data_IF_199061340408
#
_entry.id   IF_199061340408
#
_cell.length_a   1.000
_cell.length_b   1.000
_cell.length_c   1.000
_cell.angle_alpha   90.00
_cell.angle_beta   90.00
_cell.angle_gamma   90.00
#
_symmetry.space_group_name_H-M   'P 1'
#
loop_
_entity.id
_entity.type
_entity.pdbx_description
1 polymer ?
#
# COMPACT_ATOMS: atom_id res chain seq x y z
N UNK A 1 -4.46 -13.83 -12.46
CA UNK A 1 -4.60 -15.16 -11.85
C UNK A 1 -4.01 -15.26 -10.15
N UNK A 2 -5.48 -15.72 -9.50
CA UNK A 2 -5.01 -15.70 -7.98
C UNK A 2 -3.17 -16.45 -7.86
N UNK A 3 -2.81 -15.88 -6.72
CA UNK A 3 -1.31 -16.54 -6.13
C UNK A 3 -0.88 -15.50 -4.88
N UNK A 4 -0.06 -15.66 -4.36
CA UNK A 4 0.64 -14.87 -3.51
C UNK A 4 2.31 -14.52 -4.34
N UNK A 5 2.74 -12.76 -4.63
CA UNK A 5 3.58 -13.09 -5.46
C UNK A 5 4.24 -12.26 -4.48
N UNK A 6 5.43 -12.91 -3.83
CA UNK A 6 6.68 -12.02 -2.98
C UNK A 6 7.89 -11.33 -3.82
N UNK A 7 6.95 -10.43 -4.06
CA UNK A 7 7.72 -9.17 -4.92
C UNK A 7 7.83 -7.60 -4.67
N UNK A 8 9.02 -6.89 -4.89
CA UNK A 8 8.59 -5.62 -4.75
C UNK A 8 8.51 -4.85 -5.98
N UNK A 9 7.14 -4.83 -6.47
CA UNK A 9 6.89 -3.90 -7.66
C UNK A 9 6.80 -2.35 -7.61
N UNK A 10 7.54 -1.95 -8.66
CA UNK A 10 7.48 -0.38 -9.13
C UNK A 10 6.96 -0.06 -10.28
N UNK A 11 5.93 0.37 -10.48
CA UNK A 11 5.36 1.07 -12.06
C UNK A 11 5.39 2.59 -11.82
N UNK A 12 6.58 2.80 -13.03
CA UNK A 12 6.80 4.22 -13.07
C UNK A 12 6.03 4.91 -14.58
N UNK A 13 5.43 3.63 -15.47
CA UNK A 13 4.42 4.13 -16.68
C UNK A 13 3.81 4.36 -16.37
N UNK A 14 3.13 5.52 -16.79
CA UNK A 14 1.59 5.87 -17.04
C UNK A 14 0.42 4.88 -17.49
N UNK A 15 -0.85 5.07 -16.85
CA UNK A 15 -2.33 4.38 -17.66
C UNK A 15 -1.65 3.01 -18.04
N UNK A 16 -1.56 2.65 -16.66
CA UNK A 16 -0.73 0.99 -15.82
C UNK A 16 -2.22 0.12 -15.52
N UNK A 17 -2.91 -0.46 -15.92
CA UNK A 17 -3.97 -1.17 -14.93
C UNK A 17 -3.25 -2.46 -14.35
N UNK A 18 -3.10 -2.24 -12.73
CA UNK A 18 -3.06 -4.01 -12.34
C UNK A 18 -4.49 -4.77 -11.95
N UNK A 19 -4.39 -5.81 -12.42
CA UNK A 19 -5.73 -6.32 -12.20
C UNK A 19 -5.86 -7.81 -11.37
N UNK A 20 -6.25 -7.99 -10.41
CA UNK A 20 -6.41 -9.15 -10.14
C UNK A 20 -7.43 -9.81 -9.94
N UNK A 21 -7.31 -11.18 -9.55
CA UNK A 21 -8.87 -12.13 -9.63
C UNK A 21 -9.53 -11.65 -8.00
N UNK A 22 -9.17 -10.86 -7.51
CA UNK A 22 -10.36 -10.41 -6.46
C UNK A 22 -9.21 -10.21 -4.85
N UNK A 23 -9.98 -9.79 -3.76
CA UNK A 23 -9.18 -9.32 -2.30
C UNK A 23 -9.08 -10.42 -2.00
N UNK A 24 -7.73 -10.84 -1.25
CA UNK A 24 -7.26 -11.80 -0.89
C UNK A 24 -6.76 -13.13 -2.08
N UNK A 25 -7.12 -12.79 -3.44
CA UNK A 25 -6.83 -14.24 -4.06
C UNK A 25 -5.83 -13.49 -4.88
N UNK A 26 -5.32 -12.33 -5.31
CA UNK A 26 -3.91 -12.22 -5.93
C UNK A 26 -3.23 -11.24 -4.98
N UNK A 27 -2.68 -11.33 -4.32
CA UNK A 27 -1.57 -11.08 -3.19
C UNK A 27 0.01 -10.49 -3.71
N UNK A 28 0.22 -9.47 -3.37
CA UNK A 28 1.53 -8.62 -3.86
C UNK A 28 2.37 -8.49 -2.42
N UNK A 29 3.20 -9.51 -1.70
CA UNK A 29 3.89 -9.53 -0.72
C UNK A 29 5.04 -8.69 -0.56
N UNK A 30 5.54 -8.35 0.56
CA UNK A 30 6.88 -8.18 1.33
C UNK A 30 7.14 -7.90 2.46
N UNK A 31 8.10 -7.87 2.79
CA UNK A 31 8.62 -7.41 3.88
C UNK A 31 9.20 -6.49 4.87
N UNK A 32 10.07 -5.28 3.91
CA UNK A 32 10.57 -4.29 4.33
C UNK A 32 10.20 -3.35 5.09
N UNK A 33 11.01 -3.36 6.05
CA UNK A 33 11.14 -2.38 7.39
C UNK A 33 12.04 -1.28 7.35
N UNK A 34 12.04 -0.84 8.77
CA UNK A 34 13.27 0.51 9.01
C UNK A 34 13.89 -0.22 10.52
N UNK A 35 12.99 -0.75 10.32
CA UNK A 35 14.33 -1.76 12.16
C UNK A 35 15.07 -2.17 11.49
N UNK A 36 14.85 -3.31 10.66
CA UNK A 36 16.18 -4.12 9.74
C UNK A 36 17.23 -3.44 8.92
N UNK A 37 16.54 -2.77 8.43
CA UNK A 37 17.47 -2.13 7.96
C UNK A 37 18.38 -1.10 8.75
N UNK A 38 18.40 -1.30 10.62
CA UNK A 38 19.07 -0.25 11.27
C UNK A 38 18.82 1.26 10.82
N UNK A 39 18.00 1.81 10.33
CA UNK A 39 17.45 3.62 10.00
C UNK A 39 17.92 3.86 8.20
N UNK A 40 18.86 2.78 7.84
CA UNK A 40 19.59 3.00 6.76
C UNK A 40 18.75 3.08 5.23
N UNK A 41 17.46 2.68 5.47
CA UNK A 41 16.19 2.56 4.69
C UNK A 41 15.19 3.50 5.27
N UNK A 42 14.33 4.82 4.55
CA UNK A 42 13.85 5.34 4.81
C UNK A 42 12.22 4.72 4.68
N UNK A 43 11.46 5.23 5.79
CA UNK A 43 10.31 4.71 5.04
C UNK A 43 9.55 4.64 3.97
N UNK A 44 10.06 5.34 3.20
CA UNK A 44 9.83 5.87 1.39
C UNK A 44 9.66 4.60 0.78
N UNK A 45 11.34 3.86 1.18
CA UNK A 45 11.67 3.11 0.69
C UNK A 45 11.50 1.37 0.97
N UNK A 46 10.34 1.07 1.59
CA UNK A 46 10.34 -0.12 2.51
C UNK A 46 8.97 -0.64 1.62
N UNK A 47 8.41 0.33 0.83
CA UNK A 47 6.89 0.14 -0.47
C UNK A 47 7.52 -1.38 -0.85
N UNK A 48 6.23 -2.38 -0.31
CA UNK A 48 5.94 -3.21 -1.20
C UNK A 48 5.47 -3.48 -2.87
N UNK A 49 4.06 -2.22 -2.82
CA UNK A 49 4.09 -1.64 -4.43
C UNK A 49 4.71 -0.29 -4.09
N UNK A 50 4.93 0.63 -5.38
CA UNK A 50 5.46 1.76 -5.73
C UNK A 50 4.42 1.94 -6.63
N UNK A 51 4.05 2.60 -6.29
CA UNK A 51 2.93 3.57 -8.53
C UNK A 51 3.90 5.44 -8.24
N UNK A 52 4.16 5.49 -9.65
CA UNK A 52 4.74 6.83 -9.85
C UNK A 52 4.11 6.96 -11.01
N UNK A 53 4.06 5.96 -11.79
CA UNK A 53 2.85 6.17 -13.31
C UNK A 53 1.74 6.78 -13.28
N UNK A 54 1.33 8.23 -13.57
CA UNK A 54 0.14 9.16 -13.44
C UNK A 54 -1.30 8.46 -14.10
N UNK A 55 -1.95 8.11 -13.65
CA UNK A 55 -3.17 7.55 -14.37
C UNK A 55 -3.35 6.04 -14.05
N UNK A 56 -2.98 5.07 -12.68
CA UNK A 56 -2.99 3.98 -12.83
C UNK A 56 -4.06 4.10 -12.09
N UNK A 57 -4.87 2.34 -12.23
CA UNK A 57 -5.73 1.61 -11.94
C UNK A 57 -5.10 0.38 -11.12
N UNK A 58 -5.73 0.18 -9.44
CA UNK A 58 -5.32 -0.68 -9.34
C UNK A 58 -6.55 -1.90 -8.76
N UNK A 59 -6.97 -2.66 -9.20
CA UNK A 59 -8.36 -3.68 -8.62
C UNK A 59 -8.66 -5.03 -8.75
N UNK A 60 -9.00 -5.26 -7.67
CA UNK A 60 -8.88 -6.65 -7.15
C UNK A 60 -7.45 -7.05 -6.78
N UNK A 61 -6.90 -7.04 -6.09
CA UNK A 61 -5.80 -7.08 -5.51
C UNK A 61 -5.50 -6.67 -4.22
N UNK A 62 -4.81 -7.71 -3.08
CA UNK A 62 -4.43 -7.24 -2.03
C UNK A 62 -2.90 -6.93 -2.12
N UNK A 63 -2.31 -5.30 -1.46
CA UNK A 63 -1.06 -5.44 -1.01
C UNK A 63 -0.99 -5.49 0.21
N UNK A 64 0.49 -6.17 0.72
CA UNK A 64 0.75 -6.79 2.06
C UNK A 64 2.17 -6.67 2.40
N UNK A 65 2.84 -5.48 3.38
CA UNK A 65 3.59 -6.03 3.96
C UNK A 65 3.80 -6.60 5.39
N UNK A 66 4.48 -7.62 5.70
CA UNK A 66 4.09 -8.46 6.27
C UNK A 66 5.13 -8.50 7.97
N UNK A 67 5.93 -7.74 7.92
CA UNK A 67 7.33 -7.10 8.80
C UNK A 67 6.71 -7.34 10.21
N UNK A 68 5.38 -6.71 10.38
CA UNK A 68 5.31 -6.93 11.50
C UNK A 68 4.91 -5.83 12.96
N UNK A 69 4.74 -5.48 13.63
CA UNK A 69 4.19 -4.43 14.86
C UNK A 69 5.67 -4.06 15.28
N UNK A 70 6.63 -4.60 15.62
CA UNK A 70 8.32 -4.99 16.07
C UNK A 70 8.60 -4.57 15.22
N UNK A 71 8.44 -4.36 14.07
CA UNK A 71 9.51 -3.72 12.64
C UNK A 71 9.58 -2.43 12.84
N UNK A 72 8.35 -1.47 13.70
CA UNK A 72 8.25 0.03 12.98
C UNK A 72 7.65 -0.02 11.65
N UNK A 73 8.19 1.17 11.17
CA UNK A 73 7.66 1.67 9.62
C UNK A 73 7.57 0.50 8.51
N UNK A 74 6.66 0.30 7.92
CA UNK A 74 6.67 -0.68 7.07
C UNK A 74 5.83 -0.77 5.90
N UNK A 75 5.84 -0.26 4.40
CA UNK A 75 4.88 0.42 4.29
C UNK A 75 4.18 -0.90 2.87
N UNK A 76 3.03 -0.75 3.07
CA UNK A 76 2.30 -1.76 1.92
C UNK A 76 2.22 -1.31 0.37
N UNK A 77 1.33 -0.18 0.52
CA UNK A 77 1.69 0.46 -0.66
C UNK A 77 2.35 1.81 -0.88
N UNK A 78 2.89 2.94 -1.74
CA UNK A 78 3.42 4.00 -1.76
C UNK A 78 3.15 4.47 -3.26
N UNK A 79 2.10 5.67 -3.36
CA UNK A 79 1.45 5.90 -4.59
C UNK A 79 1.99 7.60 -4.30
N UNK A 80 2.57 7.54 -5.65
CA UNK A 80 3.16 8.97 -5.99
C UNK A 80 2.96 9.41 -7.48
N UNK A 81 1.27 9.40 -8.02
CA UNK A 81 0.74 9.73 -9.33
C UNK A 81 -0.10 10.83 -8.73
N UNK A 82 -0.70 10.84 -10.07
CA UNK A 82 -1.68 11.96 -10.18
C UNK A 82 -2.64 11.27 -11.48
N UNK A 83 -4.47 11.45 -10.33
CA UNK A 83 -5.27 10.52 -10.80
C UNK A 83 -5.27 9.00 -10.88
N UNK A 84 -4.52 8.66 -9.41
CA UNK A 84 -4.41 7.07 -9.54
C UNK A 84 -5.82 6.36 -8.74
N UNK A 85 -6.20 5.49 -9.02
CA UNK A 85 -6.82 4.88 -7.98
C UNK A 85 -7.06 3.86 -8.32
N UNK A 86 -7.65 3.34 -7.01
CA UNK A 86 -8.23 1.70 -6.16
C UNK A 86 -9.59 1.32 -6.33
N UNK A 87 -9.93 0.05 -6.49
CA UNK A 87 -11.08 -0.13 -6.53
C UNK A 87 -11.19 -1.53 -6.04
N UNK A 88 -11.91 -2.19 -5.23
CA UNK A 88 -11.76 -3.30 -4.54
C UNK A 88 -10.10 -3.93 -4.19
N UNK A 89 -9.56 -3.35 -3.69
CA UNK A 89 -7.86 -3.40 -2.99
C UNK A 89 -8.12 -3.73 -1.77
N UNK A 90 -7.19 -4.03 -1.52
CA UNK A 90 -6.65 -4.72 0.46
C UNK A 90 -5.55 -3.75 0.33
N UNK A 91 -5.05 -3.43 1.61
CA UNK A 91 -3.74 -2.78 1.89
C UNK A 91 -3.34 -3.36 3.10
N UNK A 92 -2.45 -4.08 3.45
CA UNK A 92 -2.51 -5.15 4.51
C UNK A 92 -1.05 -4.43 5.14
N UNK A 93 -1.01 -4.25 6.69
CA UNK A 93 0.05 -3.74 7.38
C UNK A 93 -0.03 -3.69 9.06
N UNK A 94 1.36 -2.56 9.41
CA UNK A 94 1.00 -2.34 11.02
C UNK A 94 1.32 -0.74 11.06
N UNK A 95 2.56 -0.60 10.74
CA UNK A 95 2.52 0.74 11.28
C UNK A 95 3.25 1.44 9.45
N UNK A 96 2.33 2.48 8.99
CA UNK A 96 3.10 3.34 8.11
C UNK A 96 2.02 2.32 6.55
N UNK A 97 1.11 1.67 7.31
CA UNK A 97 1.03 0.68 5.43
C UNK A 97 0.34 1.49 4.34
N UNK A 98 -0.35 2.47 4.35
CA UNK A 98 -0.75 3.02 2.98
C UNK A 98 -0.23 4.52 2.94
N UNK A 99 0.78 4.62 2.29
CA UNK A 99 1.50 6.06 2.05
C UNK A 99 0.89 6.71 0.58
N UNK A 100 -0.69 7.57 0.62
CA UNK A 100 -0.95 8.60 -0.04
C UNK A 100 0.38 9.68 -0.13
N UNK A 101 1.53 9.15 -0.74
CA UNK A 101 2.62 10.33 -0.93
C UNK A 101 2.05 11.53 -1.69
N UNK A 102 2.02 11.47 -3.20
CA UNK A 102 1.86 12.82 -4.04
C UNK A 102 0.80 12.36 -4.95
N UNK A 103 0.10 13.48 -5.30
CA UNK A 103 -0.66 13.62 -6.56
C UNK A 103 -2.43 13.55 -5.94
N UNK A 104 -3.06 13.04 -7.16
CA UNK A 104 -4.80 13.17 -6.35
C UNK A 104 -4.96 11.90 -6.94
N UNK A 105 -5.45 11.45 -5.49
CA UNK A 105 -5.85 9.57 -5.22
C UNK A 105 -6.95 9.55 -5.19
N UNK A 106 -7.74 8.05 -5.67
CA UNK A 106 -8.93 7.90 -5.15
C UNK A 106 -9.12 6.15 -4.90
N UNK A 107 -9.96 6.17 -4.00
CA UNK A 107 -9.80 4.91 -3.04
C UNK A 107 -10.97 4.26 -2.94
N UNK A 108 -11.73 3.48 -3.33
CA UNK A 108 -13.14 2.85 -3.39
C UNK A 108 -13.45 1.42 -2.94
N UNK A 109 -13.97 0.79 -2.54
CA UNK A 109 -14.95 -0.27 -2.09
C UNK A 109 -13.11 -0.96 -1.32
N UNK A 110 -12.07 -0.22 -0.65
CA UNK A 110 -10.78 -0.70 -0.25
C UNK A 110 -11.29 -1.27 1.42
N UNK A 111 -10.35 -2.25 1.55
CA UNK A 111 -10.24 -2.60 3.49
C UNK A 111 -8.94 -2.28 3.35
N UNK A 112 -8.45 -1.32 4.11
CA UNK A 112 -7.32 -1.10 4.51
C UNK A 112 -6.82 -1.31 6.14
N UNK A 113 -5.73 -1.59 6.67
CA UNK A 113 -5.65 -2.42 7.91
C UNK A 113 -4.36 -1.96 7.62
N UNK A 114 -4.36 -1.84 9.84
CA UNK A 114 -2.87 -0.76 10.18
C UNK A 114 -2.82 -0.10 11.36
N UNK A 115 -1.98 0.00 12.28
CA UNK A 115 -1.94 0.36 13.52
C UNK A 115 -1.75 2.14 13.67
N UNK A 116 -0.39 2.09 13.79
CA UNK A 116 0.31 3.40 13.88
C UNK A 116 0.38 4.19 13.00
N UNK A 117 -0.22 5.15 12.46
CA UNK A 117 0.12 6.11 11.06
C UNK A 117 -0.30 5.34 9.58
N UNK A 118 -1.25 4.17 9.80
CA UNK A 118 -1.42 3.52 8.60
C UNK A 118 -2.16 3.90 7.40
N UNK A 119 -2.51 5.21 7.53
CA UNK A 119 -2.74 6.07 6.09
C UNK A 119 -2.58 6.89 6.65
N UNK A 120 -0.98 7.36 5.83
CA UNK A 120 -0.85 9.07 5.94
C UNK A 120 -0.17 9.41 4.21
N UNK A 121 0.62 10.90 4.66
CA UNK A 121 0.90 11.49 3.74
C UNK A 121 1.38 12.78 4.10
N UNK A 122 2.52 13.20 3.42
CA UNK A 122 3.12 14.31 3.54
C UNK A 122 2.39 15.83 2.67
N UNK A 123 1.74 15.90 1.62
CA UNK A 123 1.31 17.06 0.41
C UNK A 123 0.34 16.61 -0.18
N UNK A 124 -0.51 15.33 0.06
CA UNK A 124 -2.03 15.20 -0.47
C UNK A 124 -3.35 15.55 -0.65
N UNK A 125 -4.44 15.61 -1.61
CA UNK A 125 -5.84 15.11 -1.37
C UNK A 125 -5.87 13.61 -2.13
N UNK A 126 -6.19 12.97 -1.10
CA UNK A 126 -6.77 11.34 -1.25
C UNK A 126 -8.67 11.44 -0.81
N UNK A 127 -9.18 10.88 -1.22
CA UNK A 127 -10.47 10.53 -1.00
C UNK A 127 -11.11 8.83 -0.87
N UNK A 128 -11.49 8.78 0.47
CA UNK A 128 -11.52 7.10 0.59
C UNK A 128 -13.05 7.29 0.34
N UNK A 129 -13.83 6.12 -0.42
CA UNK A 129 -15.15 6.24 -0.36
C UNK A 129 -15.57 4.78 0.08
N UNK A 130 -16.39 4.59 0.44
CA UNK A 130 -17.21 2.98 0.17
C UNK A 130 -15.82 1.99 0.98
N UNK A 131 -14.94 2.40 2.13
CA UNK A 131 -13.66 1.40 2.70
C UNK A 131 -13.43 1.70 3.83
N UNK A 132 -13.59 0.69 4.08
CA UNK A 132 -13.27 -0.37 5.17
C UNK A 132 -12.08 -0.28 5.95
N UNK A 133 -11.84 0.71 7.12
CA UNK A 133 -10.58 0.95 8.03
C UNK A 133 -10.34 -0.04 8.87
N UNK A 134 -9.41 -0.60 9.24
CA UNK A 134 -9.06 -1.70 10.34
C UNK A 134 -8.47 -1.57 11.12
N UNK A 135 -8.40 -0.56 12.40
CA UNK A 135 -7.23 -0.57 13.59
C UNK A 135 -7.14 -1.79 14.08
N UNK A 136 -5.47 -2.41 14.27
CA UNK A 136 -5.52 -3.20 14.38
C UNK A 136 -4.46 -3.03 16.19
N UNK A 137 -4.35 -4.10 16.88
CA UNK A 137 -3.31 -4.16 18.09
C UNK A 137 -2.22 -3.61 17.50
N UNK A 138 -1.22 -2.60 17.82
CA UNK A 138 0.09 -1.92 17.44
C UNK A 138 0.97 -3.07 18.31
N UNK A 139 0.96 -4.11 19.02
CA UNK A 139 1.88 -4.64 19.74
C UNK A 139 2.43 -4.24 20.69
N UNK A 140 2.90 -4.90 21.84
CA UNK A 140 3.37 -4.19 23.46
C UNK A 140 3.93 -4.85 23.96
#
# INVERSE_FOLDING_TARGET
MAGTYPEYVTIKRSNVTLLGDGIGKTIITGDKNVHDAAGRVSTYYTATLIVEGDGFIGSGITVKNTAGPEKEQAVATRTSANQAAFYRCSFEGYQDTLYVNKGVQFYRECDIYGSVDFIFSQTVKAVFQNCRIYARNPGG
#
